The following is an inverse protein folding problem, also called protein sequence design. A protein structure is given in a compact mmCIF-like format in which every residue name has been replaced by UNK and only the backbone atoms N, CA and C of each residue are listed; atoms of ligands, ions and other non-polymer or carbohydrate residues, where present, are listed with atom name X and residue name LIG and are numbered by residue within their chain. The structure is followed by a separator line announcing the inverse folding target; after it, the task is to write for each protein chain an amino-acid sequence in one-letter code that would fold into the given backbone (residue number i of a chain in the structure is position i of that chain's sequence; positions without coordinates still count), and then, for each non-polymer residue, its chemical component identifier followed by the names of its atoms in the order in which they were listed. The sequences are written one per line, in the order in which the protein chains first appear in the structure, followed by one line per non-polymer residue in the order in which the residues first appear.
data_IF_564030659946
#
_entry.id   IF_564030659946
#
_cell.length_a   1.000
_cell.length_b   1.000
_cell.length_c   1.000
_cell.angle_alpha   90.00
_cell.angle_beta   90.00
_cell.angle_gamma   90.00
#
_symmetry.space_group_name_H-M   'P 1'
#
loop_
_entity.id
_entity.type
_entity.pdbx_description
1 polymer ?
#
# COMPACT_ATOMS: atom_id res chain seq x y z
N UNK A 1 17.08 22.81 -13.54
CA UNK A 1 16.68 21.63 -13.38
C UNK A 1 15.71 21.26 -12.12
N UNK A 2 14.15 20.50 -12.91
CA UNK A 2 12.99 20.11 -12.20
C UNK A 2 14.16 18.70 -11.61
N UNK A 3 14.13 18.56 -10.32
CA UNK A 3 14.81 17.14 -9.45
C UNK A 3 13.49 16.21 -9.79
N UNK A 4 13.66 14.99 -10.31
CA UNK A 4 13.64 14.08 -10.50
C UNK A 4 12.28 13.59 -9.18
N UNK A 5 10.83 13.65 -9.32
CA UNK A 5 10.08 12.81 -7.97
C UNK A 5 10.88 11.53 -7.79
N UNK A 6 11.07 10.94 -6.42
CA UNK A 6 11.47 10.02 -5.96
C UNK A 6 10.63 9.44 -4.89
N UNK A 7 10.22 7.80 -5.55
CA UNK A 7 8.91 7.38 -5.12
C UNK A 7 9.19 6.13 -4.45
N UNK A 8 8.80 6.08 -2.95
CA UNK A 8 9.00 4.79 -1.94
C UNK A 8 7.75 4.26 -2.18
N UNK A 9 7.86 3.15 -2.92
CA UNK A 9 7.20 2.03 -3.34
C UNK A 9 7.48 0.55 -1.76
N UNK A 10 6.05 0.40 -2.02
CA UNK A 10 5.47 -0.62 -0.99
C UNK A 10 4.51 -1.76 -1.96
N UNK A 11 5.08 -2.79 -1.75
CA UNK A 11 3.52 -3.75 -2.15
C UNK A 11 3.74 -5.10 -0.66
N UNK A 12 2.32 -4.82 -0.19
CA UNK A 12 2.34 -5.45 0.69
C UNK A 12 1.95 -7.11 0.55
N UNK A 13 1.28 -7.78 -0.38
CA UNK A 13 1.36 -8.90 -0.66
C UNK A 13 2.21 -9.76 -1.29
N UNK A 14 3.03 -8.75 -1.72
CA UNK A 14 4.32 -9.88 -2.34
C UNK A 14 5.02 -8.69 -2.78
N UNK A 15 6.32 -8.02 -2.56
CA UNK A 15 7.47 -7.05 -3.20
C UNK A 15 7.94 -7.69 -4.50
N UNK A 16 7.86 -6.48 -5.18
CA UNK A 16 8.38 -6.45 -6.77
C UNK A 16 9.90 -7.16 -7.08
N UNK A 17 10.70 -7.37 -5.61
CA UNK A 17 11.81 -8.08 -6.14
C UNK A 17 12.06 -9.15 -5.41
N UNK A 18 10.40 -10.11 -4.86
CA UNK A 18 10.81 -11.26 -4.72
C UNK A 18 10.93 -12.70 -5.30
N UNK A 19 11.62 -13.11 -4.80
CA UNK A 19 12.46 -14.36 -5.58
C UNK A 19 11.24 -15.30 -6.25
N UNK A 20 10.25 -15.65 -5.57
CA UNK A 20 9.81 -16.36 -6.71
C UNK A 20 8.28 -15.62 -7.25
N UNK A 21 8.44 -16.11 -8.64
CA UNK A 21 7.07 -15.57 -9.26
C UNK A 21 5.75 -15.45 -9.21
N UNK A 22 4.60 -14.43 -9.96
CA UNK A 22 3.09 -13.92 -9.23
C UNK A 22 2.95 -12.88 -9.98
N UNK A 23 1.51 -12.78 -10.30
CA UNK A 23 1.31 -11.65 -10.84
C UNK A 23 0.91 -10.75 -10.07
N UNK A 24 0.82 -10.60 -8.76
CA UNK A 24 1.34 -9.34 -7.96
C UNK A 24 2.60 -8.88 -8.25
N UNK A 25 3.51 -9.86 -8.36
CA UNK A 25 4.94 -9.51 -8.23
C UNK A 25 4.92 -8.70 -9.49
N UNK A 26 4.47 -9.27 -10.63
CA UNK A 26 4.89 -8.76 -12.34
C UNK A 26 3.89 -7.38 -12.33
N UNK A 27 2.87 -7.31 -11.88
CA UNK A 27 2.43 -6.24 -11.87
C UNK A 27 2.95 -4.91 -11.10
N UNK A 28 3.33 -5.39 -9.91
CA UNK A 28 4.34 -4.30 -9.28
C UNK A 28 5.31 -3.59 -9.99
N UNK A 29 6.07 -4.75 -10.37
CA UNK A 29 7.44 -4.22 -11.76
C UNK A 29 6.96 -3.81 -13.01
N UNK A 30 5.92 -3.71 -13.45
CA UNK A 30 5.42 -2.82 -14.52
C UNK A 30 5.30 -1.60 -13.90
N UNK A 31 4.16 -1.63 -12.42
CA UNK A 31 4.15 -0.30 -12.12
C UNK A 31 5.53 0.58 -12.00
N UNK A 32 6.54 0.10 -10.85
CA UNK A 32 7.95 0.39 -11.04
C UNK A 32 8.47 1.18 -12.22
N UNK A 33 8.67 0.01 -13.66
CA UNK A 33 8.41 0.66 -14.69
C UNK A 33 7.98 1.29 -15.38
N UNK A 34 6.58 1.45 -15.49
CA UNK A 34 5.90 2.53 -16.02
C UNK A 34 6.13 3.86 -15.51
N UNK A 35 6.24 4.13 -13.88
CA UNK A 35 6.98 5.23 -13.09
C UNK A 35 8.47 5.49 -13.75
N UNK A 36 9.44 5.04 -13.50
CA UNK A 36 10.48 4.83 -14.24
C UNK A 36 10.66 5.89 -15.43
N UNK A 37 9.59 5.27 -16.48
CA UNK A 37 9.66 5.45 -17.80
C UNK A 37 8.83 7.08 -18.00
N UNK A 38 8.25 7.40 -16.90
CA UNK A 38 7.23 8.69 -16.55
C UNK A 38 8.46 9.79 -15.58
N UNK A 39 9.33 9.44 -15.44
CA UNK A 39 10.56 10.06 -15.25
C UNK A 39 11.00 10.22 -14.00
N UNK A 40 10.11 9.37 -13.10
CA UNK A 40 10.58 8.85 -11.42
C UNK A 40 11.31 8.52 -11.20
N UNK A 41 12.29 8.73 -9.88
CA UNK A 41 12.98 7.42 -9.55
C UNK A 41 12.40 6.43 -8.08
N UNK A 42 12.47 5.55 -8.48
CA UNK A 42 11.26 4.34 -7.94
C UNK A 42 12.78 3.40 -7.10
N UNK A 43 12.04 3.79 -5.82
CA UNK A 43 13.13 2.39 -4.97
C UNK A 43 11.92 1.54 -4.07
N UNK A 44 12.07 0.43 -3.86
CA UNK A 44 11.69 -0.48 -2.88
C UNK A 44 11.82 -0.32 -1.51
N UNK A 45 10.66 0.62 -0.80
CA UNK A 45 11.12 1.07 0.89
C UNK A 45 10.63 0.26 1.53
N UNK A 46 10.13 -0.93 1.98
CA UNK A 46 10.21 -2.23 2.62
C UNK A 46 9.90 -3.38 1.32
N UNK A 47 10.58 -4.55 2.49
CA UNK A 47 10.00 -6.05 1.47
C UNK A 47 9.07 -6.52 2.91
N UNK A 48 7.99 -5.98 3.48
CA UNK A 48 7.84 -6.46 4.54
C UNK A 48 6.16 -6.78 3.63
N UNK A 49 5.87 -8.24 4.23
CA UNK A 49 4.39 -9.06 4.03
C UNK A 49 3.75 -8.84 4.86
N UNK A 50 2.66 -8.01 5.01
CA UNK A 50 1.44 -8.14 5.30
C UNK A 50 0.51 -9.08 5.29
N UNK A 51 0.77 -9.99 4.48
CA UNK A 51 -0.25 -10.68 4.14
C UNK A 51 -0.46 -12.42 5.01
N UNK A 52 -1.70 -12.17 5.78
CA UNK A 52 -2.39 -13.14 6.46
C UNK A 52 -3.61 -14.25 4.93
N UNK A 53 -3.37 -15.49 5.06
CA UNK A 53 -3.98 -16.32 4.21
C UNK A 53 -5.30 -16.66 5.23
N UNK A 54 -5.08 -17.26 6.40
CA UNK A 54 -5.97 -17.52 6.97
C UNK A 54 -7.17 -16.71 8.51
N UNK A 55 -6.76 -15.78 8.28
CA UNK A 55 -7.51 -15.03 8.82
C UNK A 55 -6.91 -15.10 10.52
N UNK A 56 -5.31 -15.27 11.03
CA UNK A 56 -5.25 -15.71 12.20
C UNK A 56 -4.94 -14.40 12.88
N UNK A 57 -5.86 -14.43 14.25
CA UNK A 57 -5.51 -13.04 15.04
C UNK A 57 -3.78 -12.72 15.45
N UNK A 58 -3.14 -13.97 16.08
CA UNK A 58 -2.48 -13.61 16.77
C UNK A 58 -1.03 -13.57 15.58
N UNK A 59 -1.55 -14.00 14.57
CA UNK A 59 -0.45 -13.82 13.12
C UNK A 59 -0.44 -12.56 12.84
N UNK A 60 -1.39 -12.17 12.80
CA UNK A 60 -2.21 -10.48 12.46
C UNK A 60 -1.47 -9.59 13.60
N UNK A 61 -1.47 -9.79 14.77
CA UNK A 61 -0.88 -9.10 15.35
C UNK A 61 0.54 -8.89 15.88
N UNK A 62 0.80 -9.98 15.37
CA UNK A 62 2.62 -9.76 15.12
C UNK A 62 2.96 -9.14 13.97
N UNK A 63 2.67 -9.66 12.65
CA UNK A 63 2.44 -8.51 11.76
C UNK A 63 2.35 -7.33 12.14
N UNK A 64 1.36 -6.80 12.69
CA UNK A 64 1.30 -5.50 13.08
C UNK A 64 2.29 -4.66 13.55
N UNK A 65 3.07 -5.81 14.46
CA UNK A 65 3.91 -5.36 15.42
C UNK A 65 5.23 -4.99 14.75
N UNK A 66 5.70 -5.83 13.74
CA UNK A 66 6.86 -5.68 12.99
C UNK A 66 6.54 -4.63 11.59
N UNK A 67 5.08 -4.57 11.37
CA UNK A 67 5.27 -3.08 10.68
C UNK A 67 5.69 -1.73 11.44
N UNK A 68 5.10 -2.08 12.72
CA UNK A 68 5.44 -0.72 13.62
C UNK A 68 6.84 -0.11 13.85
N UNK A 69 7.81 -1.64 14.33
CA UNK A 69 9.35 -1.32 13.78
C UNK A 69 9.46 -0.53 12.52
N UNK A 70 9.55 -1.53 11.49
CA UNK A 70 9.88 -1.01 10.04
C UNK A 70 9.39 0.39 9.45
N UNK A 71 8.09 0.91 10.14
CA UNK A 71 7.53 2.02 9.56
C UNK A 71 8.53 2.83 10.45
N UNK A 72 8.87 2.61 11.87
CA UNK A 72 10.15 3.97 12.76
C UNK A 72 11.50 3.55 11.58
N UNK A 73 12.58 2.54 11.42
CA UNK A 73 13.00 2.71 10.60
C UNK A 73 12.92 3.67 9.03
N UNK A 74 11.83 3.33 8.55
CA UNK A 74 11.94 3.86 7.08
C UNK A 74 11.35 5.38 7.95
N UNK A 75 11.23 5.77 8.71
CA UNK A 75 10.90 7.28 8.80
C UNK A 75 12.22 7.83 8.99
N UNK A 76 13.03 7.13 9.88
CA UNK A 76 14.51 7.47 10.39
C UNK A 76 15.20 7.75 9.03
N UNK A 77 15.14 6.95 8.26
CA UNK A 77 16.19 7.04 6.79
C UNK A 77 15.13 7.94 5.95
N UNK A 78 14.38 8.93 6.28
CA UNK A 78 13.64 9.32 5.61
C UNK A 78 12.46 8.37 4.35
N UNK A 79 12.52 7.99 4.27
CA UNK A 79 12.27 6.72 3.26
C UNK A 79 13.33 7.00 2.13
N UNK A 80 14.67 6.93 1.86
CA UNK A 80 15.50 7.04 1.24
C UNK A 80 15.29 8.78 0.70
N UNK A 81 15.00 9.72 0.63
CA UNK A 81 14.34 10.79 0.66
C UNK A 81 13.10 10.95 -0.48
N UNK A 82 12.27 10.21 -0.22
CA UNK A 82 10.79 10.13 -1.10
C UNK A 82 10.35 11.78 -0.69
N UNK A 83 9.55 11.48 -2.34
CA UNK A 83 8.54 12.96 -2.08
C UNK A 83 7.49 12.41 -2.57
N UNK A 84 6.87 10.77 -2.81
CA UNK A 84 5.85 10.62 -2.77
C UNK A 84 5.95 9.12 -1.94
N UNK A 85 4.84 8.74 -1.23
CA UNK A 85 4.62 6.70 -1.05
C UNK A 85 3.78 6.67 -2.06
N UNK A 86 3.99 5.58 -2.75
CA UNK A 86 3.03 4.27 -3.22
C UNK A 86 3.23 3.21 -2.77
N UNK A 87 1.62 2.94 -2.15
CA UNK A 87 1.42 1.38 -2.41
C UNK A 87 0.79 0.95 -3.26
N UNK A 88 1.07 -0.47 -3.93
CA UNK A 88 0.58 -1.62 -4.96
C UNK A 88 0.16 -2.10 -3.95
N UNK A 89 -1.57 -2.65 -4.36
CA UNK A 89 -2.65 -3.42 -4.07
C UNK A 89 -3.20 -4.02 -2.62
N UNK A 90 -3.89 -2.42 -1.30
CA UNK A 90 -4.19 -2.64 -0.60
C UNK A 90 -5.64 -3.51 -0.19
N UNK A 91 -6.11 -4.21 0.43
CA UNK A 91 -6.77 -5.06 0.61
C UNK A 91 -6.64 -5.92 2.21
N UNK A 92 -8.29 -6.13 2.20
CA UNK A 92 -8.43 -6.99 3.93
C UNK A 92 -7.37 -7.96 4.06
N UNK A 93 -6.61 -8.69 3.06
CA UNK A 93 -5.73 -9.95 3.52
C UNK A 93 -4.03 -9.50 3.89
N UNK A 94 -3.91 -8.32 3.10
CA UNK A 94 -2.42 -7.63 2.80
C UNK A 94 -2.67 -6.04 3.03
N UNK A 95 -2.90 -5.82 4.14
CA UNK A 95 -3.29 -4.29 4.21
C UNK A 95 -1.83 -3.51 4.36
N UNK A 96 -1.80 -2.37 3.92
CA UNK A 96 -0.67 -1.68 4.15
C UNK A 96 -0.81 -1.07 5.41
N UNK A 97 0.00 -1.05 6.18
CA UNK A 97 0.49 -1.07 7.49
C UNK A 97 1.45 -0.06 7.94
N UNK A 98 1.93 0.44 6.64
CA UNK A 98 3.43 1.38 6.76
C UNK A 98 3.17 3.18 6.35
N UNK A 99 2.58 2.87 4.75
CA UNK A 99 1.85 4.18 3.78
C UNK A 99 1.90 5.31 4.36
N UNK A 100 0.80 4.75 5.31
CA UNK A 100 -0.03 6.18 5.93
C UNK A 100 0.91 6.77 7.23
N UNK A 101 1.22 5.69 7.85
CA UNK A 101 2.24 6.49 8.75
C UNK A 101 3.64 7.04 8.62
N UNK A 102 4.31 6.52 7.70
CA UNK A 102 5.46 7.04 7.19
C UNK A 102 4.84 8.28 6.18
N UNK A 103 4.28 8.29 5.62
CA UNK A 103 3.82 9.64 5.07
C UNK A 103 2.96 10.97 5.90
N UNK A 104 2.70 10.52 6.70
CA UNK A 104 2.26 11.31 7.56
C UNK A 104 3.29 12.12 8.69
N UNK A 105 4.09 11.39 8.91
CA UNK A 105 5.45 11.45 9.59
C UNK A 105 6.54 12.33 9.42
N UNK A 106 6.56 11.93 7.57
CA UNK A 106 7.31 12.60 6.67
C UNK A 106 6.95 13.85 6.01
N UNK A 107 5.80 14.01 5.98
CA UNK A 107 5.19 14.94 5.60
C UNK A 107 4.93 15.45 3.65
N UNK A 108 4.53 13.56 3.75
CA UNK A 108 5.09 13.54 1.85
C UNK A 108 3.49 12.88 1.17
N UNK A 109 3.07 13.39 0.22
CA UNK A 109 1.73 12.82 -0.24
C UNK A 109 1.80 11.16 -0.68
N UNK A 110 0.34 10.61 -0.54
CA UNK A 110 0.16 8.85 -0.07
C UNK A 110 -0.43 8.44 -1.15
N UNK A 111 -0.49 7.39 -1.68
CA UNK A 111 -1.30 7.15 -2.80
C UNK A 111 -0.97 5.66 -2.64
N UNK A 112 -2.40 5.40 -3.35
CA UNK A 112 -2.26 3.55 -3.40
C UNK A 112 -3.14 3.47 -4.92
N UNK A 113 -2.24 2.23 -5.75
CA UNK A 113 -2.87 1.84 -6.45
C UNK A 113 -3.34 0.46 -6.45
N UNK A 114 -4.95 0.02 -7.08
CA UNK A 114 -5.68 -0.96 -6.85
C UNK A 114 -5.77 -1.30 -5.53
N UNK A 115 -6.50 -0.31 -4.69
CA UNK A 115 -7.22 -0.43 -3.44
C UNK A 115 -8.65 -1.32 -3.36
N UNK A 116 -8.37 -1.98 -2.69
CA UNK A 116 -9.96 -3.00 -2.73
C UNK A 116 -10.44 -3.27 -1.52
N UNK A 117 -12.03 -2.72 -0.96
CA UNK A 117 -12.59 -2.59 0.10
C UNK A 117 -13.23 -3.56 0.08
N UNK A 118 -13.49 -4.57 1.31
CA UNK A 118 -14.31 -5.43 1.42
C UNK A 118 -15.32 -5.44 2.82
N UNK A 119 -16.13 -4.75 2.37
CA UNK A 119 -17.20 -4.40 3.46
C UNK A 119 -17.57 -6.11 4.28
N UNK A 120 -18.17 -6.65 3.79
CA UNK A 120 -18.26 -8.14 4.27
C UNK A 120 -16.99 -8.48 5.51
N UNK A 121 -15.89 -8.24 5.08
CA UNK A 121 -14.99 -8.89 5.86
C UNK A 121 -14.30 -8.03 6.91
N UNK A 122 -15.43 -7.08 7.26
CA UNK A 122 -15.65 -5.88 8.84
C UNK A 122 -16.04 -6.88 9.70
N UNK A 123 -16.19 -8.03 9.63
CA UNK A 123 -16.41 -8.89 10.96
C UNK A 123 -15.79 -10.32 10.69
N UNK A 124 -15.49 -11.02 11.49
CA UNK A 124 -14.76 -12.56 11.56
C UNK A 124 -13.40 -12.36 11.85
N UNK A 125 -12.84 -13.33 11.11
CA UNK A 125 -11.30 -13.63 11.36
C UNK A 125 -10.74 -12.14 10.84
N UNK A 126 -10.96 -12.20 9.51
CA UNK A 126 -9.99 -10.61 8.73
C UNK A 126 -10.78 -9.17 9.49
N UNK A 127 -11.21 -9.07 9.88
CA UNK A 127 -11.95 -8.04 10.77
C UNK A 127 -10.58 -7.08 11.36
N UNK A 128 -9.93 -7.58 11.73
CA UNK A 128 -8.76 -6.49 12.23
C UNK A 128 -8.03 -5.66 10.79
N UNK A 129 -7.87 -6.85 10.21
CA UNK A 129 -6.80 -6.32 8.77
C UNK A 129 -7.68 -6.09 7.97
N UNK A 130 -9.26 -6.05 7.75
CA UNK A 130 -10.22 -5.22 6.97
C UNK A 130 -10.20 -3.69 7.16
N UNK A 131 -10.27 -3.75 8.85
CA UNK A 131 -10.07 -2.11 9.67
C UNK A 131 -8.60 -1.68 8.86
N UNK A 132 -7.00 -1.98 9.14
CA UNK A 132 -6.45 -1.31 8.97
C UNK A 132 -6.93 -1.13 7.19
N UNK A 133 -7.21 -2.03 6.29
CA UNK A 133 -7.14 -1.67 4.93
C UNK A 133 -7.95 -0.76 4.49
N UNK A 134 -9.28 -0.55 5.38
CA UNK A 134 -10.06 0.59 5.33
C UNK A 134 -9.21 1.97 6.08
N UNK A 135 -8.48 1.84 7.10
CA UNK A 135 -7.76 3.11 7.52
C UNK A 135 -6.56 3.63 6.56
N UNK A 136 -5.63 2.76 5.98
CA UNK A 136 -5.09 2.93 4.96
C UNK A 136 -5.39 3.76 3.87
N UNK A 137 -6.51 3.11 3.07
CA UNK A 137 -7.01 3.48 1.78
C UNK A 137 -7.81 4.77 2.39
N UNK A 138 -8.28 5.22 3.81
CA UNK A 138 -8.94 6.06 4.31
C UNK A 138 -8.15 7.46 3.85
N UNK A 139 -6.77 7.22 4.72
CA UNK A 139 -6.07 8.38 4.77
C UNK A 139 -5.27 8.36 3.13
N UNK A 140 -5.43 7.66 2.07
CA UNK A 140 -4.59 7.71 1.23
C UNK A 140 -5.07 9.49 -0.08
N UNK A 141 -3.96 10.34 -0.14
CA UNK A 141 -4.34 11.77 -1.19
C UNK A 141 -5.02 11.32 -2.43
N UNK A 142 -4.81 10.06 -2.76
CA UNK A 142 -5.18 9.54 -4.02
C UNK A 142 -5.16 8.00 -4.28
N UNK A 143 -6.28 7.06 -4.92
CA UNK A 143 -6.54 5.93 -5.17
C UNK A 143 -6.30 5.50 -6.72
N UNK A 144 -5.68 4.98 -7.31
CA UNK A 144 -5.83 4.40 -8.37
C UNK A 144 -6.61 3.11 -8.81
N UNK A 145 -7.71 3.05 -8.99
CA UNK A 145 -8.28 1.86 -9.29
C UNK A 145 -8.00 1.55 -10.88
N UNK A 146 -8.16 -0.05 -10.71
CA UNK A 146 -7.98 -0.45 -12.31
C UNK A 146 -8.97 -1.80 -12.71
N UNK A 147 -9.94 -2.04 -11.89
CA UNK A 147 -10.67 -2.74 -11.70
C UNK A 147 -11.88 -2.05 -11.58
N UNK A 148 -13.24 -2.30 -12.86
CA UNK A 148 -14.44 -1.63 -12.23
C UNK A 148 -15.28 -2.29 -11.11
N UNK A 149 -14.48 -3.67 -10.61
CA UNK A 149 -15.24 -4.29 -9.52
C UNK A 149 -14.82 -3.92 -8.07
N UNK A 150 -13.40 -3.36 -7.93
CA UNK A 150 -13.47 -2.03 -6.87
C UNK A 150 -14.40 -0.99 -6.52
N UNK A 151 -14.61 -0.29 -8.02
CA UNK A 151 -15.14 0.90 -8.18
C UNK A 151 -16.47 1.18 -6.82
N UNK A 152 -17.08 0.50 -6.86
CA UNK A 152 -18.85 0.63 -6.44
C UNK A 152 -18.65 0.63 -4.58
N UNK A 153 -17.41 0.30 -3.87
CA UNK A 153 -17.66 -0.04 -3.01
C UNK A 153 -16.62 1.40 -2.26
N UNK A 154 -15.80 1.90 -2.54
CA UNK A 154 -14.71 2.54 -2.79
C UNK A 154 -15.89 4.28 -2.82
N UNK A 155 -16.55 4.38 -3.82
CA UNK A 155 -17.39 4.98 -3.83
C UNK A 155 -18.35 5.52 -2.72
N UNK A 156 -18.76 4.16 -2.38
CA UNK A 156 -20.11 4.11 -1.34
C UNK A 156 -19.06 4.45 0.27
N UNK A 157 -17.90 4.54 0.29
CA UNK A 157 -17.11 4.79 1.27
C UNK A 157 -16.77 6.01 1.75
N UNK A 158 -17.14 7.26 0.38
CA UNK A 158 -16.72 8.28 -0.05
C UNK A 158 -15.65 8.72 -0.34
N UNK A 159 -14.99 7.74 -1.01
CA UNK A 159 -13.53 7.88 -1.45
C UNK A 159 -13.70 8.65 -3.35
N UNK A 160 -14.99 9.25 -3.74
CA UNK A 160 -15.11 9.42 -5.28
C UNK A 160 -13.85 10.19 -5.89
N UNK A 161 -14.52 11.65 -4.93
CA UNK A 161 -13.43 12.80 -5.19
C UNK A 161 -11.81 12.44 -5.44
N UNK A 162 -11.55 11.37 -4.95
CA UNK A 162 -9.77 11.24 -4.78
C UNK A 162 -9.41 9.98 -5.62
N UNK A 163 -10.61 9.07 -6.35
CA UNK A 163 -10.45 7.98 -7.06
C UNK A 163 -10.08 8.48 -8.52
N UNK A 164 -8.96 8.23 -9.46
CA UNK A 164 -8.74 8.15 -10.27
C UNK A 164 -8.26 6.50 -11.14
N UNK A 165 -9.03 6.69 -12.64
CA UNK A 165 -8.65 5.65 -13.27
C UNK A 165 -7.27 4.81 -13.92
#
# INVERSE_FOLDING_TARGET
MNKRPVVAFHAPMKPADHPVPSGDREIARLTIRALERAGADVHVASRLRTLDRAGDPEVQAEIEAEAGAEAARIVADRAGGASLWLTYHCHYKAPDLLGFRVATELGIPYAITEPSLSPRRQEGPWARFAARAQEAIGAADRLFWTTPRDRPALEAAGHGGRMVA
#
